data_IF_569506203865
#
_entry.id   IF_569506203865
#
_cell.length_a   1.000
_cell.length_b   1.000
_cell.length_c   1.000
_cell.angle_alpha   90.00
_cell.angle_beta   90.00
_cell.angle_gamma   90.00
#
_symmetry.space_group_name_H-M   'P 1'
#
loop_
_entity.id
_entity.type
_entity.pdbx_description
1 polymer ?
#
# COMPACT_ATOMS: atom_id res chain seq x y z
N UNK A 1 -5.26 20.96 -18.39
CA UNK A 1 -5.96 20.28 -17.82
C UNK A 1 -5.69 18.68 -18.43
N UNK A 2 -5.51 17.72 -17.25
CA UNK A 2 -5.09 16.38 -16.76
C UNK A 2 -6.58 15.97 -17.19
N UNK A 3 -6.54 15.04 -18.30
CA UNK A 3 -7.66 13.69 -18.95
C UNK A 3 -6.79 12.99 -18.25
N UNK A 4 -7.95 11.67 -17.17
CA UNK A 4 -7.26 10.77 -16.70
C UNK A 4 -8.72 9.82 -16.35
N UNK A 5 -8.09 8.53 -17.11
CA UNK A 5 -9.27 7.21 -16.50
C UNK A 5 -9.82 7.14 -15.09
N UNK A 6 -10.58 6.86 -14.60
CA UNK A 6 -10.57 6.17 -13.52
C UNK A 6 -9.90 5.50 -13.00
N UNK A 7 -9.77 5.03 -13.91
CA UNK A 7 -8.35 3.25 -13.16
C UNK A 7 -6.92 4.23 -13.53
N UNK A 8 -6.94 5.30 -13.93
CA UNK A 8 -5.33 6.11 -13.98
C UNK A 8 -5.35 7.06 -12.62
N UNK A 9 -6.68 7.30 -12.43
CA UNK A 9 -6.64 8.42 -11.22
C UNK A 9 -6.18 7.30 -10.01
N UNK A 10 -7.39 6.07 -9.80
CA UNK A 10 -6.88 5.09 -8.83
C UNK A 10 -5.33 4.39 -8.42
N UNK A 11 -4.99 4.15 -9.52
CA UNK A 11 -3.63 3.97 -9.71
C UNK A 11 -2.82 4.98 -9.43
N UNK A 12 -2.84 6.33 -9.60
CA UNK A 12 -1.43 7.31 -9.99
C UNK A 12 -2.09 7.47 -7.75
N UNK A 13 -2.79 7.64 -7.33
CA UNK A 13 -3.69 7.77 -6.04
C UNK A 13 -2.99 6.28 -5.21
N UNK A 14 -3.40 5.36 -5.75
CA UNK A 14 -2.44 4.14 -4.81
C UNK A 14 -0.86 4.74 -5.14
N UNK A 15 -0.35 4.51 -6.16
CA UNK A 15 0.84 4.97 -5.89
C UNK A 15 1.62 6.27 -5.14
N UNK A 16 0.70 7.07 -4.80
CA UNK A 16 1.41 8.52 -3.73
C UNK A 16 1.33 7.98 -2.41
N UNK A 17 -0.15 6.96 -2.28
CA UNK A 17 -0.31 6.78 -0.59
C UNK A 17 0.35 5.76 0.11
N UNK A 18 0.97 4.90 -1.10
CA UNK A 18 1.77 3.54 -0.69
C UNK A 18 3.14 3.99 -0.55
N UNK A 19 3.12 5.09 -1.29
CA UNK A 19 4.81 5.90 -1.62
C UNK A 19 5.14 6.73 -0.16
N UNK A 20 3.77 7.27 0.39
CA UNK A 20 3.94 8.39 1.72
C UNK A 20 4.18 7.46 2.72
N UNK A 21 3.01 6.37 2.65
CA UNK A 21 3.45 5.44 3.61
C UNK A 21 4.45 4.35 4.24
N UNK A 22 5.33 3.66 3.27
CA UNK A 22 6.30 3.24 3.23
C UNK A 22 7.38 4.46 3.28
N UNK A 23 7.68 5.62 3.65
CA UNK A 23 8.70 6.90 3.08
C UNK A 23 9.23 6.43 1.94
N UNK A 24 8.43 6.46 1.03
CA UNK A 24 9.31 6.33 -0.23
C UNK A 24 8.84 7.45 -1.10
N UNK A 25 9.64 7.90 -2.56
CA UNK A 25 9.19 8.44 -3.41
C UNK A 25 8.25 7.70 -4.53
N UNK A 26 7.96 6.90 -4.33
CA UNK A 26 7.30 5.62 -5.49
C UNK A 26 7.16 6.45 -6.89
N UNK A 27 6.37 7.80 -7.14
CA UNK A 27 6.00 8.86 -8.14
C UNK A 27 7.14 9.35 -8.80
N UNK A 28 8.20 9.46 -8.33
CA UNK A 28 9.50 10.09 -8.33
C UNK A 28 10.61 8.63 -9.18
N UNK A 29 9.89 7.31 -9.31
CA UNK A 29 10.83 6.29 -9.40
C UNK A 29 11.92 6.35 -7.80
N UNK A 30 11.58 6.13 -6.83
CA UNK A 30 12.57 6.63 -5.68
C UNK A 30 12.03 5.18 -4.67
N UNK A 31 12.01 4.45 -4.82
CA UNK A 31 11.35 3.33 -3.93
C UNK A 31 11.84 1.75 -3.99
N UNK A 32 11.44 1.12 -3.25
CA UNK A 32 12.01 -0.31 -3.31
C UNK A 32 11.76 -0.91 -5.20
N UNK A 33 12.56 -1.57 -5.61
CA UNK A 33 12.59 -2.30 -7.14
C UNK A 33 11.40 -3.09 -6.83
N UNK A 34 11.10 -4.20 -6.06
CA UNK A 34 9.72 -4.61 -5.52
C UNK A 34 8.51 -3.77 -5.93
N UNK A 35 7.85 -2.65 -5.08
CA UNK A 35 7.20 -1.88 -5.15
C UNK A 35 6.65 -1.07 -6.89
N UNK A 36 8.20 -0.90 -6.95
CA UNK A 36 8.27 0.23 -8.77
C UNK A 36 7.82 -1.07 -9.40
N UNK A 37 8.55 -2.23 -9.60
CA UNK A 37 7.76 -3.16 -10.36
C UNK A 37 6.13 -4.14 -10.09
N UNK A 38 5.96 -3.96 -9.00
CA UNK A 38 4.36 -4.13 -8.83
C UNK A 38 3.62 -3.15 -9.64
N UNK A 39 4.06 -1.81 -9.45
CA UNK A 39 2.88 -0.53 -9.99
C UNK A 39 3.15 -0.69 -11.50
N UNK A 40 4.58 -1.08 -12.09
CA UNK A 40 4.99 -0.90 -13.40
C UNK A 40 3.56 -2.06 -13.98
N UNK A 41 3.77 -3.31 -13.65
CA UNK A 41 2.74 -4.53 -14.07
C UNK A 41 1.55 -3.98 -13.70
N UNK A 42 0.68 -3.28 -12.84
CA UNK A 42 -0.22 -2.87 -12.81
C UNK A 42 -0.63 -1.64 -13.68
N UNK A 43 0.16 -1.28 -14.30
CA UNK A 43 0.23 -0.13 -15.22
C UNK A 43 -0.39 -1.01 -16.60
N UNK A 44 0.76 -1.69 -16.71
CA UNK A 44 0.20 -2.63 -17.76
C UNK A 44 -0.89 -3.73 -18.07
N UNK A 45 -1.47 -3.84 -16.67
CA UNK A 45 -2.65 -4.27 -16.81
C UNK A 45 -3.71 -3.47 -17.11
N UNK A 46 -3.87 -2.32 -16.39
CA UNK A 46 -4.64 -0.86 -16.78
C UNK A 46 -4.77 -0.54 -18.03
N UNK A 47 -3.61 -0.65 -18.71
CA UNK A 47 -3.45 -0.12 -20.52
C UNK A 47 -4.19 -1.47 -21.49
N UNK A 48 -3.86 -2.51 -20.96
CA UNK A 48 -4.37 -3.80 -21.67
C UNK A 48 -5.89 -3.49 -21.43
N UNK A 49 -6.51 -3.75 -20.43
CA UNK A 49 -8.18 -3.50 -19.74
C UNK A 49 -8.40 -1.90 -20.86
N UNK A 50 -7.98 -1.11 -21.25
CA UNK A 50 -8.19 -0.15 -21.89
C UNK A 50 -8.33 -0.02 -23.05
N UNK A 51 -7.58 -1.09 -24.05
CA UNK A 51 -7.40 -1.33 -25.15
C UNK A 51 -6.27 -0.79 -25.43
N UNK A 52 -4.94 -0.22 -25.01
CA UNK A 52 -3.87 0.39 -24.79
C UNK A 52 -2.48 -0.49 -25.27
N UNK A 53 -1.33 0.14 -25.51
CA UNK A 53 -0.54 -0.69 -25.34
C UNK A 53 0.55 -1.07 -23.42
N UNK A 54 0.92 -2.06 -23.42
CA UNK A 54 1.28 -2.12 -22.52
C UNK A 54 2.49 -1.13 -21.77
N UNK A 55 2.91 -0.86 -21.26
CA UNK A 55 4.48 -0.29 -20.22
C UNK A 55 5.06 -0.88 -20.65
N UNK A 56 6.67 0.13 -21.50
CA UNK A 56 7.54 -0.58 -21.33
C UNK A 56 8.30 -1.32 -20.62
N UNK A 57 9.11 -2.54 -20.45
CA UNK A 57 9.69 -3.46 -19.63
C UNK A 57 8.27 -4.41 -18.85
N UNK A 58 7.23 -4.29 -19.09
CA UNK A 58 6.62 -5.55 -18.79
C UNK A 58 6.13 -6.77 -19.71
N UNK A 59 5.73 -7.65 -19.33
CA UNK A 59 5.26 -8.70 -19.89
C UNK A 59 3.94 -8.18 -20.84
N UNK A 60 4.33 -8.24 -22.75
CA UNK A 60 3.51 -8.03 -23.70
C UNK A 60 1.93 -9.03 -23.26
N UNK A 61 2.33 -10.28 -23.12
CA UNK A 61 1.23 -11.33 -23.36
C UNK A 61 0.65 -11.58 -21.63
N UNK A 62 -0.91 -11.83 -21.65
CA UNK A 62 -1.86 -11.45 -20.71
C UNK A 62 -1.46 -12.44 -19.43
N UNK A 63 -0.75 -13.83 -19.93
CA UNK A 63 -0.80 -14.77 -18.85
C UNK A 63 0.40 -14.78 -17.91
N UNK A 64 1.41 -14.11 -18.50
CA UNK A 64 2.66 -13.82 -17.84
C UNK A 64 2.81 -12.70 -17.15
N UNK A 65 2.19 -11.26 -17.67
CA UNK A 65 1.82 -10.52 -16.44
C UNK A 65 1.38 -10.88 -15.70
N UNK A 66 -0.37 -11.34 -15.40
CA UNK A 66 -0.97 -12.04 -14.60
C UNK A 66 -0.20 -13.09 -13.64
N UNK A 67 0.69 -13.49 -14.23
CA UNK A 67 1.75 -14.75 -13.55
C UNK A 67 2.41 -13.63 -12.28
N UNK A 68 3.12 -12.94 -13.29
CA UNK A 68 4.12 -12.03 -12.70
C UNK A 68 3.39 -11.16 -11.50
N UNK A 69 2.34 -10.20 -11.78
CA UNK A 69 1.54 -9.49 -10.90
C UNK A 69 1.36 -10.31 -9.60
N UNK A 70 0.64 -11.55 -9.92
CA UNK A 70 0.03 -12.64 -8.38
C UNK A 70 0.98 -12.90 -7.94
N UNK A 71 2.62 -13.19 -8.37
CA UNK A 71 3.50 -12.99 -7.35
C UNK A 71 3.94 -11.55 -6.52
N UNK A 72 4.23 -10.64 -7.25
CA UNK A 72 4.17 -9.45 -6.63
C UNK A 72 3.00 -9.00 -5.67
N UNK A 73 1.88 -9.00 -5.96
CA UNK A 73 0.63 -9.30 -4.89
C UNK A 73 0.88 -10.26 -3.69
N UNK A 74 1.45 -11.16 -3.77
CA UNK A 74 1.62 -12.10 -2.31
C UNK A 74 2.89 -11.86 -1.72
N UNK A 75 3.93 -11.46 -2.24
CA UNK A 75 5.22 -11.13 -2.03
C UNK A 75 4.81 -9.85 -1.18
N UNK A 76 4.29 -8.98 -1.53
CA UNK A 76 3.94 -7.46 -1.07
C UNK A 76 2.92 -7.25 -0.36
N UNK A 77 2.51 -8.39 -0.44
CA UNK A 77 0.77 -8.50 0.77
C UNK A 77 0.11 -6.85 0.39
N UNK A 78 -0.16 -7.21 -1.34
CA UNK A 78 -0.71 -5.35 -1.37
C UNK A 78 -1.92 -5.17 -1.12
N UNK A 79 -2.75 -6.34 -1.05
CA UNK A 79 -4.54 -5.55 -0.81
C UNK A 79 -4.42 -6.00 0.88
N UNK A 80 -4.03 -6.32 1.78
CA UNK A 80 -4.11 -6.30 2.90
C UNK A 80 -2.95 -4.91 3.17
N UNK A 81 -2.18 -4.96 2.49
CA UNK A 81 -1.45 -3.47 2.73
C UNK A 81 -2.45 -2.10 2.38
N UNK A 82 -2.86 -2.32 1.27
CA UNK A 82 -4.21 -1.25 1.44
C UNK A 82 -4.69 -1.11 2.16
N UNK A 83 -5.51 -2.32 2.34
CA UNK A 83 -6.79 -2.17 3.86
C UNK A 83 -6.39 -1.88 4.85
N UNK A 84 -4.99 -2.46 5.22
CA UNK A 84 -4.66 -2.18 6.51
C UNK A 84 -4.78 -0.03 6.58
N UNK A 85 -3.69 0.22 5.35
CA UNK A 85 -4.25 2.44 5.39
C UNK A 85 -5.55 2.77 5.32
N UNK A 86 -6.85 1.38 4.82
CA UNK A 86 -8.23 1.99 5.19
C UNK A 86 -8.39 2.47 6.46
N UNK A 87 -7.79 1.20 7.11
CA UNK A 87 -7.85 1.25 8.80
C UNK A 87 -7.65 2.21 9.88
N UNK A 88 -6.48 2.62 9.25
CA UNK A 88 -5.58 3.44 9.72
C UNK A 88 -5.75 5.00 9.80
N UNK A 89 -6.61 5.46 8.28
CA UNK A 89 -7.09 6.48 8.74
C UNK A 89 -8.53 6.77 9.28
N UNK A 90 -9.10 5.32 9.68
CA UNK A 90 -9.96 5.55 10.65
C UNK A 90 -9.62 5.77 12.32
N UNK A 91 -8.43 5.06 12.47
CA UNK A 91 -7.84 5.33 13.66
C UNK A 91 -7.89 6.95 14.15
N UNK A 92 -8.79 7.01 15.14
CA UNK A 92 -8.74 8.43 16.55
C UNK A 92 -7.66 8.43 16.93
N UNK A 93 -6.57 9.15 16.61
CA UNK A 93 -4.88 10.09 17.23
C UNK A 93 -4.82 10.18 18.21
N UNK A 94 -6.04 10.53 18.38
CA UNK A 94 -6.51 11.96 20.21
C UNK A 94 -5.59 11.55 21.25
N UNK A 95 -4.61 11.12 21.62
CA UNK A 95 -4.26 10.46 22.52
C UNK A 95 -2.61 10.65 22.81
N UNK A 96 -1.69 10.89 21.78
CA UNK A 96 -0.27 10.94 22.36
C UNK A 96 0.60 12.00 21.60
N UNK A 97 1.24 12.54 22.22
CA UNK A 97 2.34 13.69 21.61
C UNK A 97 3.60 12.62 21.07
N UNK A 98 3.07 12.05 19.88
CA UNK A 98 3.94 10.43 19.22
C UNK A 98 3.95 11.19 18.27
N UNK A 99 5.57 10.91 17.31
CA UNK A 99 5.82 11.68 15.95
C UNK A 99 5.42 10.22 15.18
N UNK A 100 5.58 8.95 15.34
CA UNK A 100 5.78 7.43 14.98
C UNK A 100 4.84 6.99 15.60
N UNK A 101 4.22 5.95 14.51
CA UNK A 101 3.17 5.11 14.85
C UNK A 101 3.73 3.73 14.43
N UNK A 102 3.70 2.76 15.30
CA UNK A 102 3.74 1.09 15.21
C UNK A 102 2.37 0.29 15.30
N UNK A 103 1.88 0.38 13.71
CA UNK A 103 0.52 -0.12 13.34
C UNK A 103 0.50 -1.91 13.23
N UNK A 104 0.12 -2.68 14.19
CA UNK A 104 -0.32 -4.06 13.85
C UNK A 104 -1.55 -4.52 13.68
N UNK A 105 -1.89 -5.24 12.77
CA UNK A 105 -3.22 -6.17 12.44
C UNK A 105 -3.19 -7.59 12.46
N UNK A 106 -4.02 -7.86 13.45
CA UNK A 106 -3.82 -9.86 13.22
C UNK A 106 -5.46 -9.85 12.58
N UNK A 107 -5.95 -9.96 11.26
CA UNK A 107 -6.86 -10.35 11.24
C UNK A 107 -8.11 -11.59 11.79
N UNK A 108 -7.23 -12.20 12.40
CA UNK A 108 -7.47 -13.92 13.38
C UNK A 108 -8.35 -12.98 14.43
N UNK A 109 -7.53 -11.62 15.26
CA UNK A 109 -7.87 -11.16 16.57
C UNK A 109 -8.99 -9.81 16.73
N UNK A 110 -9.53 -9.44 15.23
CA UNK A 110 -10.23 -8.40 14.19
C UNK A 110 -9.57 -7.34 14.90
N UNK A 111 -8.48 -6.85 15.62
CA UNK A 111 -8.25 -6.21 16.32
C UNK A 111 -6.71 -5.28 16.07
N UNK A 112 -6.60 -3.73 16.15
CA UNK A 112 -5.77 -2.77 15.22
C UNK A 112 -4.85 -2.52 16.72
N UNK A 113 -3.58 -3.30 16.34
CA UNK A 113 -2.86 -2.41 17.65
C UNK A 113 -2.18 -1.09 17.30
N UNK A 114 -2.49 0.05 17.98
CA UNK A 114 -1.60 1.01 17.54
C UNK A 114 -0.41 1.40 18.53
N UNK A 115 0.95 1.51 18.38
CA UNK A 115 1.74 2.52 19.49
C UNK A 115 2.79 3.15 18.81
N UNK A 116 2.45 4.52 19.49
CA UNK A 116 3.47 5.88 19.12
C UNK A 116 4.73 6.10 20.04
N UNK A 117 5.28 6.29 19.39
CA UNK A 117 6.72 6.57 19.91
C UNK A 117 6.97 8.09 19.67
N UNK A 118 7.61 8.61 20.00
CA UNK A 118 9.07 9.99 19.82
C UNK A 118 10.03 9.93 18.90
N UNK A 119 9.96 10.94 18.25
CA UNK A 119 11.28 10.70 17.33
C UNK A 119 12.29 10.33 17.34
N UNK A 120 12.88 10.72 18.89
CA UNK A 120 14.01 10.27 19.65
C UNK A 120 14.15 9.13 20.24
N UNK A 121 12.96 8.22 19.76
CA UNK A 121 13.12 6.79 20.40
C UNK A 121 12.69 5.76 18.97
N UNK A 122 13.28 6.74 18.04
CA UNK A 122 13.24 5.90 15.76
C UNK A 122 13.84 4.33 16.13
N UNK A 123 14.88 4.24 17.26
CA UNK A 123 15.52 2.90 17.12
C UNK A 123 15.05 1.99 18.03
N UNK A 124 14.17 2.45 18.84
CA UNK A 124 12.73 1.22 19.38
C UNK A 124 11.99 0.95 18.77
N UNK A 125 11.53 2.00 18.14
CA UNK A 125 10.57 2.07 16.85
C UNK A 125 10.78 0.89 16.27
N UNK A 126 12.22 0.87 15.68
CA UNK A 126 12.18 -0.16 14.55
C UNK A 126 12.47 -1.44 15.21
N UNK A 127 13.38 -1.80 16.14
CA UNK A 127 13.37 -2.89 17.28
C UNK A 127 12.05 -3.18 17.53
N UNK A 128 11.12 -2.57 17.48
CA UNK A 128 9.93 -3.08 17.93
C UNK A 128 8.97 -3.40 16.72
N UNK A 129 9.32 -2.49 15.68
CA UNK A 129 8.80 -2.72 14.03
C UNK A 129 9.09 -4.43 13.69
N UNK A 130 10.31 -5.08 14.16
CA UNK A 130 11.10 -6.00 13.20
C UNK A 130 11.06 -7.25 14.04
N UNK A 131 11.14 -6.64 15.49
CA UNK A 131 10.07 -7.55 16.42
C UNK A 131 8.88 -8.11 16.56
N UNK A 132 7.99 -7.36 15.90
CA UNK A 132 6.25 -7.73 15.89
C UNK A 132 6.47 -8.04 14.33
N UNK A 133 6.82 -7.47 13.52
CA UNK A 133 6.81 -8.42 12.25
C UNK A 133 7.45 -9.94 11.99
N UNK A 134 8.60 -10.14 12.83
CA UNK A 134 8.79 -11.20 13.07
C UNK A 134 7.74 -12.50 13.63
N UNK A 135 7.21 -11.80 14.66
CA UNK A 135 6.28 -12.47 15.87
C UNK A 135 5.28 -12.97 14.61
N UNK A 136 4.45 -11.67 13.89
CA UNK A 136 3.69 -12.01 12.93
C UNK A 136 3.80 -13.21 11.58
N UNK A 137 5.16 -13.83 11.42
CA UNK A 137 5.44 -14.27 10.49
C UNK A 137 4.37 -15.72 10.42
N UNK A 138 4.15 -15.89 8.85
CA UNK A 138 3.51 -17.08 9.64
C UNK A 138 1.85 -16.93 9.38
N UNK A 139 1.20 -15.90 10.02
CA UNK A 139 -0.34 -15.78 10.02
C UNK A 139 -0.64 -14.98 8.84
N UNK A 140 -1.78 -15.56 8.37
CA UNK A 140 -2.04 -15.04 7.56
C UNK A 140 -3.00 -13.49 7.45
N UNK A 141 -2.60 -12.79 5.84
CA UNK A 141 -2.81 -11.23 6.67
C UNK A 141 -2.43 -10.74 7.29
N UNK A 142 -1.70 -10.94 8.41
CA UNK A 142 -1.61 -10.23 9.66
C UNK A 142 0.15 -8.81 8.57
N UNK A 143 -0.35 -7.68 8.93
CA UNK A 143 0.64 -6.38 8.74
C UNK A 143 0.85 -6.17 10.02
N UNK A 144 1.87 -5.37 9.84
CA UNK A 144 3.11 -4.72 10.43
C UNK A 144 3.52 -3.39 10.19
N UNK A 145 3.52 -2.17 10.36
CA UNK A 145 3.72 -1.15 9.51
C UNK A 145 4.00 -0.04 10.51
N UNK A 146 5.26 0.85 10.47
CA UNK A 146 5.60 1.73 11.13
C UNK A 146 5.81 2.93 10.15
N UNK A 147 4.81 4.02 10.86
CA UNK A 147 4.93 5.48 9.89
C UNK A 147 4.79 6.72 10.87
N UNK A 148 4.83 7.51 9.95
CA UNK A 148 5.01 9.10 10.76
C UNK A 148 3.80 9.53 10.90
N UNK A 149 3.29 10.52 11.96
CA UNK A 149 2.46 11.43 12.27
C UNK A 149 2.14 12.08 11.31
N UNK A 150 3.05 12.49 9.92
CA UNK A 150 3.10 13.38 9.26
C UNK A 150 2.22 12.73 7.80
N UNK A 151 2.52 11.62 7.66
CA UNK A 151 1.85 10.35 6.55
C UNK A 151 0.56 9.77 7.11
N UNK A 152 0.48 9.85 8.13
CA UNK A 152 -1.32 9.66 8.89
C UNK A 152 -1.93 10.85 8.39
N UNK A 153 -1.61 12.19 9.11
CA UNK A 153 -2.50 13.42 8.65
C UNK A 153 -2.35 13.81 7.05
N UNK A 154 -1.43 13.47 6.31
CA UNK A 154 -1.54 13.26 5.31
C UNK A 154 -2.82 12.68 4.61
N UNK A 155 -2.87 11.27 4.86
CA UNK A 155 -3.75 10.20 4.72
C UNK A 155 -5.06 10.64 5.00
N UNK A 156 -5.65 11.45 6.33
CA UNK A 156 -6.10 11.92 7.04
C UNK A 156 -7.22 12.37 6.31
N UNK A 157 -6.26 14.01 5.71
CA UNK A 157 -6.80 14.79 4.81
C UNK A 157 -7.06 14.47 3.25
N UNK A 158 -6.24 13.10 2.90
CA UNK A 158 -6.69 12.61 1.64
C UNK A 158 -8.20 11.58 1.85
N UNK A 159 -8.24 11.50 3.17
CA UNK A 159 -9.96 10.55 3.32
C UNK A 159 -10.84 11.64 3.39
N UNK A 160 -11.48 11.78 2.34
CA UNK A 160 -12.75 10.58 1.74
C UNK A 160 -12.33 10.00 0.11
N UNK A 161 -11.30 11.05 -0.19
CA UNK A 161 -11.15 10.56 -2.25
C UNK A 161 -10.41 9.02 -1.91
N UNK A 162 -9.07 9.11 -0.68
CA UNK A 162 -8.66 7.73 -1.29
C UNK A 162 -9.07 6.64 -0.70
N UNK A 163 -10.19 6.79 -0.35
CA UNK A 163 -11.07 5.31 0.29
C UNK A 163 -11.73 5.30 -0.87
N UNK A 164 -12.84 5.71 -1.84
CA UNK A 164 -12.91 5.41 -3.02
C UNK A 164 -11.93 5.19 -4.11
N UNK A 165 -11.07 5.63 -3.98
CA UNK A 165 -9.88 5.09 -5.24
C UNK A 165 -9.25 4.15 -4.90
N UNK A 166 -8.54 3.62 -3.20
CA UNK A 166 -8.28 2.29 -3.10
C UNK A 166 -9.61 1.33 -3.32
N UNK A 167 -10.52 1.29 -2.91
CA UNK A 167 -11.63 0.20 -3.69
C UNK A 167 -11.54 0.26 -4.67
N UNK A 168 -11.65 1.10 -5.79
CA UNK A 168 -11.71 1.18 -7.58
C UNK A 168 -9.95 0.54 -7.63
N UNK A 169 -9.22 0.71 -6.88
CA UNK A 169 -7.76 -0.17 -7.34
C UNK A 169 -7.50 -1.37 -7.17
N UNK A 170 -8.32 -1.48 -5.48
CA UNK A 170 -8.44 -3.01 -5.57
C UNK A 170 -9.34 -3.80 -6.54
N UNK A 171 -10.20 -3.71 -6.74
CA UNK A 171 -11.33 -4.23 -7.58
C UNK A 171 -10.94 -4.40 -9.07
N UNK A 172 -9.59 -3.60 -9.94
CA UNK A 172 -8.80 -3.47 -10.83
C UNK A 172 -8.25 -4.35 -10.40
N UNK A 173 -7.44 -4.38 -9.26
CA UNK A 173 -5.97 -5.64 -9.32
C UNK A 173 -6.69 -6.88 -8.99
N UNK A 174 -7.69 -6.89 -8.56
CA UNK A 174 -8.32 -8.61 -8.18
C UNK A 174 -8.73 -8.66 -9.51
N UNK A 175 -9.57 -7.81 -10.81
CA UNK A 175 -9.83 -8.61 -12.28
C UNK A 175 -8.02 -8.86 -12.80
N UNK A 176 -7.26 -7.98 -12.69
CA UNK A 176 -6.16 -8.23 -13.32
C UNK A 176 -5.37 -9.58 -12.83
N UNK A 177 -5.67 -10.00 -11.85
CA UNK A 177 -5.15 -11.53 -11.11
C UNK A 177 -6.24 -12.16 -11.06
N UNK A 178 -7.58 -12.12 -11.75
CA UNK A 178 -8.41 -13.22 -11.69
C UNK A 178 -8.13 -14.73 -12.80
N UNK A 179 -8.44 -15.61 -12.15
CA UNK A 179 -8.61 -16.29 -13.26
C UNK A 179 -8.95 -16.74 -14.37
#
# INVERSE_FOLDING_TARGET
MQLRSRLQHAWATAVETTGDFIGQALKSNLGSDEWLRFFRLMASAIAMAENSAPVPDTPTGEAELKRELRTMVGKLNVIGTLQTYGRIAQVRTDTARADLFLIATNPLERNVRVKGFLRAHSERAMEQYAATEKAMVGIPGAQVVLVSVDSINKLKRAYPSYFLESRVFINALRRAIAR
#
